data_IF_570259291252
#
_entry.id   IF_570259291252
#
_cell.length_a   1.000
_cell.length_b   1.000
_cell.length_c   1.000
_cell.angle_alpha   90.00
_cell.angle_beta   90.00
_cell.angle_gamma   90.00
#
_symmetry.space_group_name_H-M   'P 1'
#
loop_
_entity.id
_entity.type
_entity.pdbx_description
1 polymer ?
#
# COMPACT_ATOMS: atom_id res chain seq x y z
N UNK A 1 2.09 -12.12 14.88
CA UNK A 1 1.73 -10.87 14.99
C UNK A 1 0.90 -10.23 14.15
N UNK A 2 -0.33 -9.74 14.51
CA UNK A 2 -1.62 -9.08 14.04
C UNK A 2 -1.53 -8.06 12.26
N UNK A 3 -0.21 -6.87 12.91
CA UNK A 3 0.27 -6.25 11.81
C UNK A 3 0.87 -7.09 10.39
N UNK A 4 1.76 -7.82 11.02
CA UNK A 4 2.25 -8.92 9.67
C UNK A 4 1.09 -9.59 9.03
N UNK A 5 0.01 -10.17 9.13
CA UNK A 5 -0.83 -10.52 8.57
C UNK A 5 -1.34 -9.53 7.88
N UNK A 6 -1.61 -8.44 8.29
CA UNK A 6 -2.08 -7.46 6.93
C UNK A 6 -1.49 -6.93 6.07
N UNK A 7 0.07 -6.99 6.14
CA UNK A 7 0.88 -6.78 5.34
C UNK A 7 0.96 -7.81 4.21
N UNK A 8 1.17 -8.58 4.48
CA UNK A 8 0.70 -9.77 3.47
C UNK A 8 -0.28 -9.80 3.01
N UNK A 9 -1.77 -9.04 3.59
CA UNK A 9 -3.05 -9.18 2.87
C UNK A 9 -2.94 -8.15 1.63
N UNK A 10 -1.93 -6.91 2.19
CA UNK A 10 -1.57 -5.86 1.50
C UNK A 10 -0.72 -5.97 -0.31
N UNK A 11 -0.32 -6.93 -0.10
CA UNK A 11 1.27 -7.64 -1.43
C UNK A 11 -0.08 -8.08 -2.00
N UNK A 12 -1.02 -9.50 -1.58
CA UNK A 12 -1.70 -10.34 -1.89
C UNK A 12 -2.32 -9.55 -3.02
N UNK A 13 -3.15 -8.60 -1.93
CA UNK A 13 -4.49 -7.56 -3.04
C UNK A 13 -3.82 -6.90 -4.35
N UNK A 14 -2.79 -6.46 -4.05
CA UNK A 14 -1.88 -5.27 -5.15
C UNK A 14 -0.98 -6.73 -6.27
N UNK A 15 -0.59 -7.74 -5.69
CA UNK A 15 -0.06 -9.10 -6.74
C UNK A 15 -1.47 -8.75 -7.62
N UNK A 16 -2.47 -8.73 -7.67
CA UNK A 16 -3.58 -8.94 -8.74
C UNK A 16 -2.76 -8.33 -10.02
N UNK A 17 -2.18 -7.00 -9.58
CA UNK A 17 -1.56 -5.80 -10.99
C UNK A 17 -0.60 -6.52 -11.71
N UNK A 18 0.05 -7.55 -11.34
CA UNK A 18 1.17 -7.86 -11.58
C UNK A 18 0.53 -8.36 -12.92
N UNK A 19 1.47 -7.78 -14.06
CA UNK A 19 1.40 -8.64 -15.46
C UNK A 19 2.30 -9.60 -15.58
N UNK A 20 3.13 -10.11 -16.86
CA UNK A 20 4.13 -10.53 -17.48
C UNK A 20 5.33 -9.41 -17.86
N UNK A 21 4.32 -8.36 -17.95
CA UNK A 21 5.00 -7.21 -18.18
C UNK A 21 5.70 -5.82 -17.60
N UNK A 22 5.10 -6.10 -16.42
CA UNK A 22 5.41 -5.02 -14.71
C UNK A 22 6.04 -6.17 -13.61
N UNK A 23 7.17 -5.53 -13.72
CA UNK A 23 8.22 -5.86 -13.17
C UNK A 23 7.96 -5.43 -11.21
N UNK A 24 7.31 -4.50 -11.45
CA UNK A 24 7.52 -3.29 -10.21
C UNK A 24 6.27 -2.23 -9.53
N UNK A 25 5.50 -2.62 -8.69
CA UNK A 25 4.34 -1.62 -8.30
C UNK A 25 4.61 -0.68 -7.64
N UNK A 26 4.76 0.33 -7.56
CA UNK A 26 4.71 1.43 -6.62
C UNK A 26 3.49 1.97 -6.05
N UNK A 27 3.42 2.25 -4.51
CA UNK A 27 2.08 2.54 -4.29
C UNK A 27 2.77 3.86 -3.31
N UNK A 28 1.48 5.02 -3.28
CA UNK A 28 2.25 6.19 -2.01
C UNK A 28 0.75 6.41 -1.76
N UNK A 29 0.63 6.07 -0.33
CA UNK A 29 -1.15 6.03 0.12
C UNK A 29 -0.88 7.10 1.15
N UNK A 30 -2.47 7.84 1.28
CA UNK A 30 -2.56 8.61 2.78
C UNK A 30 -3.57 8.00 3.32
N UNK A 31 -3.50 7.80 4.51
CA UNK A 31 -4.75 7.61 5.22
C UNK A 31 -5.26 8.51 6.18
N UNK A 32 -6.78 8.77 5.90
CA UNK A 32 -7.66 9.52 6.66
C UNK A 32 -8.28 8.92 7.56
N UNK A 33 -9.06 9.79 8.33
CA UNK A 33 -9.99 8.65 9.38
C UNK A 33 -11.21 7.56 9.00
N UNK A 34 -11.74 8.20 7.52
CA UNK A 34 -12.69 7.74 7.14
C UNK A 34 -12.79 7.42 5.22
N UNK A 35 -11.74 7.62 5.00
CA UNK A 35 -10.83 7.75 3.35
C UNK A 35 -9.28 7.30 3.35
N UNK A 36 -9.34 6.99 2.37
CA UNK A 36 -7.48 6.67 1.42
C UNK A 36 -7.67 7.38 0.19
N UNK A 37 -6.53 8.19 0.19
CA UNK A 37 -6.10 8.54 -1.08
C UNK A 37 -4.68 7.94 -1.51
N UNK A 38 -4.52 7.79 -2.42
CA UNK A 38 -3.22 6.94 -3.57
C UNK A 38 -3.31 6.78 -4.77
N UNK A 39 -1.85 6.46 -5.15
CA UNK A 39 -1.60 6.69 -6.47
C UNK A 39 -1.04 4.99 -6.64
N UNK A 40 -0.91 4.75 -7.60
CA UNK A 40 -0.96 3.43 -8.19
C UNK A 40 0.33 3.65 -9.30
N UNK A 41 2.11 3.38 -9.51
CA UNK A 41 3.01 3.67 -10.67
C UNK A 41 3.42 2.38 -10.80
N UNK A 42 2.84 1.75 -11.89
CA UNK A 42 4.13 0.51 -12.21
C UNK A 42 5.27 0.76 -13.17
N UNK A 43 6.65 -0.05 -12.90
CA UNK A 43 7.47 -0.14 -14.19
C UNK A 43 7.31 -1.34 -14.78
N UNK A 44 6.63 -0.89 -16.06
CA UNK A 44 6.66 -1.84 -17.14
C UNK A 44 7.63 -1.69 -18.19
N UNK A 45 8.15 -2.89 -18.73
CA UNK A 45 9.18 -2.91 -19.20
C UNK A 45 10.44 -1.61 -19.49
N UNK A 46 10.77 -1.77 -18.18
CA UNK A 46 12.03 -0.69 -17.20
C UNK A 46 11.35 0.89 -17.38
N UNK A 47 10.30 0.95 -17.62
CA UNK A 47 9.98 2.45 -17.65
C UNK A 47 8.65 2.36 -16.65
N UNK A 48 8.50 3.81 -16.12
CA UNK A 48 7.41 4.02 -15.34
C UNK A 48 6.32 4.43 -15.89
N UNK A 49 5.43 4.02 -15.53
CA UNK A 49 3.90 4.35 -15.69
C UNK A 49 2.50 4.78 -14.50
N UNK A 50 2.93 6.23 -14.51
CA UNK A 50 2.62 6.78 -13.15
C UNK A 50 0.92 7.13 -13.25
N UNK A 51 0.35 7.38 -12.29
CA UNK A 51 -1.06 6.99 -11.90
C UNK A 51 -2.05 6.52 -12.26
N UNK A 52 -1.75 5.04 -12.70
CA UNK A 52 -2.80 4.08 -12.61
C UNK A 52 -3.76 3.38 -11.64
N UNK A 53 -5.23 3.97 -12.42
CA UNK A 53 -5.98 3.31 -11.26
C UNK A 53 -6.16 1.99 -10.86
N UNK A 54 -6.08 1.35 -9.75
CA UNK A 54 -6.06 0.19 -9.25
C UNK A 54 -7.64 -0.52 -9.19
N UNK A 55 -7.83 -1.54 -9.13
CA UNK A 55 -9.10 -2.31 -9.76
C UNK A 55 -10.41 -1.93 -8.38
N UNK A 56 -11.69 -1.70 -8.38
CA UNK A 56 -12.09 -1.69 -6.84
C UNK A 56 -12.03 -2.71 -6.73
N UNK A 57 -11.69 -3.93 -7.05
CA UNK A 57 -11.65 -5.10 -6.03
C UNK A 57 -10.69 -4.95 -4.67
N UNK A 58 -9.05 -4.33 -5.79
CA UNK A 58 -7.89 -4.36 -5.49
C UNK A 58 -7.89 -2.97 -4.36
N UNK A 59 -8.52 -1.95 -4.25
CA UNK A 59 -8.77 -0.73 -3.64
C UNK A 59 -9.43 -1.15 -2.20
N UNK A 60 -10.53 -1.84 -2.23
CA UNK A 60 -11.24 -1.90 -1.22
C UNK A 60 -10.46 -2.92 -0.31
N UNK A 61 -9.63 -4.30 -0.82
CA UNK A 61 -8.81 -5.07 -0.03
C UNK A 61 -7.77 -4.32 0.75
N UNK A 62 -7.13 -3.59 -0.26
CA UNK A 62 -5.89 -2.31 0.46
C UNK A 62 -6.21 -1.17 1.35
N UNK A 63 -7.53 -0.99 1.20
CA UNK A 63 -8.41 -0.02 2.20
C UNK A 63 -8.42 -0.76 3.30
N UNK A 64 -9.09 -1.82 3.75
CA UNK A 64 -9.59 -2.86 4.99
C UNK A 64 -8.12 -3.22 4.82
N UNK A 65 -7.18 -3.87 4.52
CA UNK A 65 -5.57 -4.35 5.42
C UNK A 65 -5.26 -3.04 5.80
N UNK A 66 -5.31 -1.74 5.27
CA UNK A 66 -4.24 -0.42 5.95
C UNK A 66 -5.15 -0.31 7.06
N UNK A 67 -6.53 0.02 6.83
CA UNK A 67 -6.86 0.78 7.98
C UNK A 67 -6.46 -0.06 8.99
N UNK A 68 -6.68 -1.76 9.32
CA UNK A 68 -6.56 -2.85 10.24
C UNK A 68 -4.91 -2.95 10.53
N UNK A 69 -3.93 -2.34 9.89
CA UNK A 69 -2.81 -2.49 10.01
C UNK A 69 -2.24 -1.11 11.03
N UNK A 70 -2.95 0.17 10.65
CA UNK A 70 -2.94 1.24 11.43
C UNK A 70 -3.35 0.61 12.72
N UNK A 71 -4.71 0.33 12.84
CA UNK A 71 -4.77 -0.13 14.31
C UNK A 71 -4.36 -1.06 15.20
N UNK A 72 -3.47 -2.00 13.86
CA UNK A 72 -2.94 -3.19 14.90
C UNK A 72 -1.17 -2.49 15.49
N UNK A 73 -1.02 -1.74 14.51
CA UNK A 73 0.17 -1.10 14.98
C UNK A 73 0.09 0.12 16.52
N UNK A 74 -1.12 0.81 16.25
CA UNK A 74 -1.70 1.35 17.46
C UNK A 74 -1.89 0.57 18.83
N UNK A 75 -2.31 -0.80 18.72
CA UNK A 75 -2.11 -1.56 19.83
C UNK A 75 -1.06 -2.02 20.35
N UNK A 76 -0.24 -2.46 19.62
CA UNK A 76 1.46 -2.70 19.37
C UNK A 76 2.55 -1.19 20.00
N UNK A 77 1.20 -0.37 20.39
CA UNK A 77 2.39 0.59 21.03
C UNK A 77 3.37 1.69 19.93
N UNK A 78 3.17 1.34 18.77
CA UNK A 78 3.50 1.86 17.30
C UNK A 78 3.04 3.78 17.50
N UNK A 79 3.77 4.31 17.18
CA UNK A 79 3.11 6.22 16.55
C UNK A 79 2.39 5.92 15.70
N UNK A 80 1.19 5.99 15.98
CA UNK A 80 0.15 7.00 14.53
C UNK A 80 0.91 7.23 13.33
N UNK A 81 0.24 7.02 12.13
CA UNK A 81 0.62 7.44 10.88
C UNK A 81 -0.10 7.58 9.78
N UNK A 82 -0.02 8.37 8.93
CA UNK A 82 -1.07 9.25 7.96
C UNK A 82 -0.63 8.50 6.56
N UNK A 83 0.70 8.49 6.02
CA UNK A 83 1.34 8.00 4.95
C UNK A 83 1.92 7.21 5.04
N UNK A 84 2.13 6.31 4.12
CA UNK A 84 2.64 4.99 3.74
C UNK A 84 2.92 4.51 2.27
N UNK A 85 3.78 4.19 1.81
CA UNK A 85 4.85 4.03 0.27
C UNK A 85 5.09 2.13 0.53
N UNK A 86 4.54 2.18 -0.19
CA UNK A 86 4.83 -0.04 -0.35
C UNK A 86 5.42 0.01 -1.88
N UNK A 87 5.94 -1.13 -1.86
CA UNK A 87 6.58 -1.58 -3.29
C UNK A 87 6.61 -2.72 -3.20
N UNK A 88 5.79 -3.37 -4.29
CA UNK A 88 6.10 -4.95 -4.63
C UNK A 88 6.83 -5.19 -5.70
N UNK A 89 7.95 -6.21 -5.62
CA UNK A 89 8.28 -6.56 -6.88
C UNK A 89 7.40 -8.10 -7.57
N UNK A 90 8.36 -7.90 -8.89
CA UNK A 90 7.62 -9.25 -9.79
C UNK A 90 8.56 -10.32 -9.04
N UNK A 91 9.52 -10.68 -8.36
CA UNK A 91 10.02 -11.59 -7.61
C UNK A 91 9.51 -11.95 -6.44
N UNK A 92 8.27 -11.55 -5.77
CA UNK A 92 7.00 -11.50 -4.38
C UNK A 92 8.18 -10.21 -3.60
N UNK A 93 9.06 -10.00 -3.49
CA UNK A 93 9.87 -8.71 -2.83
C UNK A 93 8.39 -7.83 -2.26
N UNK A 94 8.12 -7.63 -1.29
CA UNK A 94 7.15 -6.87 -0.78
C UNK A 94 8.18 -5.93 0.55
N UNK A 95 7.86 -4.29 0.24
CA UNK A 95 8.40 -3.41 1.39
C UNK A 95 7.08 -2.46 1.71
N UNK A 96 7.20 -2.12 2.86
CA UNK A 96 6.18 -0.66 3.22
C UNK A 96 6.95 0.29 4.11
N UNK A 97 6.77 1.38 4.04
CA UNK A 97 7.60 2.67 4.99
C UNK A 97 6.63 3.53 5.09
N UNK A 98 6.50 3.50 6.54
CA UNK A 98 5.47 4.52 6.95
C UNK A 98 6.04 6.07 7.52
N UNK A 99 5.87 6.95 6.78
CA UNK A 99 5.74 8.80 6.73
C UNK A 99 5.25 8.96 7.99
N UNK A 100 5.68 9.12 9.09
CA UNK A 100 5.20 9.41 10.44
C UNK A 100 5.55 11.10 10.42
N UNK A 101 6.55 11.40 9.67
CA UNK A 101 6.85 13.28 9.51
C UNK A 101 5.67 13.92 9.35
N UNK A 102 4.62 13.62 8.33
CA UNK A 102 3.63 14.24 7.37
C UNK A 102 1.94 13.94 8.26
N UNK A 103 1.47 15.34 9.13
CA UNK A 103 0.37 15.28 9.36
C UNK A 103 -0.46 14.80 8.29
N UNK A 104 -2.01 14.34 8.72
CA UNK A 104 -2.76 13.91 7.54
C UNK A 104 -3.07 15.73 6.67
N UNK A 105 -3.20 15.40 5.95
CA UNK A 105 -4.20 16.33 4.21
C UNK A 105 -5.23 16.57 5.50
N UNK A 106 -5.34 18.08 4.92
CA UNK A 106 -7.29 18.36 5.72
C UNK A 106 -8.40 18.49 4.90
#
# INVERSE_FOLDING_TARGET
MESSRQLEKIGVAIATMLSETVSEIRVITEVHDDWLERRYDLVQNGKLVEGVEGERSVNRSVNDALSALRRDMLKEGQEDWHHCSYVLKADGTFKIDFDRSKPPSV
#
